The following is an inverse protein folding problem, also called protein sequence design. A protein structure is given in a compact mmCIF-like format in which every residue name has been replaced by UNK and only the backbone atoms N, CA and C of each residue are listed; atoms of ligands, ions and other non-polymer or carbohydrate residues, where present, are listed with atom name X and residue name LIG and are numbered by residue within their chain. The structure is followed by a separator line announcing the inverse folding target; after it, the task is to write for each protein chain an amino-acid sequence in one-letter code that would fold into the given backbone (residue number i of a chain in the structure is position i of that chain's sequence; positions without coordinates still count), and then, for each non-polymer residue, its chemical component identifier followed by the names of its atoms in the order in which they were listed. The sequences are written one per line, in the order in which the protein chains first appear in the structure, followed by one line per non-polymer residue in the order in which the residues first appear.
data_IF_869768519275
#
_entry.id   IF_869768519275
#
_cell.length_a   1.000
_cell.length_b   1.000
_cell.length_c   1.000
_cell.angle_alpha   90.00
_cell.angle_beta   90.00
_cell.angle_gamma   90.00
#
_symmetry.space_group_name_H-M   'P 1'
#
loop_
_entity.id
_entity.type
_entity.pdbx_description
1 polymer ?
#
# COMPACT_ATOMS: atom_id res chain seq x y z
N UNK A 1 -15.29 -18.67 -5.78
CA UNK A 1 -14.60 -18.43 -4.23
C UNK A 1 -13.08 -19.39 -4.64
N UNK A 2 -13.10 -20.39 -4.96
CA UNK A 2 -11.52 -21.02 -4.37
C UNK A 2 -10.37 -20.54 -5.60
N UNK A 3 -10.80 -20.53 -6.87
CA UNK A 3 -9.85 -19.72 -7.90
C UNK A 3 -9.48 -18.68 -7.50
N UNK A 4 -9.84 -17.71 -6.86
CA UNK A 4 -9.78 -16.27 -6.64
C UNK A 4 -8.64 -16.82 -5.54
N UNK A 5 -9.05 -17.39 -4.36
CA UNK A 5 -7.76 -17.45 -3.02
C UNK A 5 -6.70 -18.22 -3.28
N UNK A 6 -6.61 -19.04 -4.44
CA UNK A 6 -5.53 -19.39 -4.91
C UNK A 6 -4.42 -18.91 -5.98
N UNK A 7 -5.39 -17.95 -6.76
CA UNK A 7 -4.75 -16.64 -7.47
C UNK A 7 -3.95 -15.32 -6.66
N UNK A 8 -4.15 -15.57 -5.51
CA UNK A 8 -3.79 -14.57 -4.05
C UNK A 8 -3.24 -15.07 -3.10
N UNK A 9 -2.87 -16.31 -2.81
CA UNK A 9 -1.95 -17.23 -2.24
C UNK A 9 -0.57 -17.14 -3.46
N UNK A 10 -1.21 -17.37 -4.84
CA UNK A 10 0.28 -17.30 -5.44
C UNK A 10 1.02 -16.16 -5.75
N UNK A 11 -0.10 -15.33 -5.70
CA UNK A 11 0.82 -13.61 -5.58
C UNK A 11 1.75 -13.43 -4.03
N UNK A 12 1.26 -14.03 -3.09
CA UNK A 12 1.65 -14.11 -1.76
C UNK A 12 3.16 -14.74 -1.68
N UNK A 13 3.00 -16.50 -2.81
CA UNK A 13 4.12 -16.55 -2.26
C UNK A 13 5.24 -16.32 -3.52
N UNK A 14 4.80 -15.25 -4.74
CA UNK A 14 5.60 -15.13 -5.42
C UNK A 14 6.45 -13.92 -4.97
N UNK A 15 5.47 -12.59 -3.85
CA UNK A 15 6.46 -11.61 -2.80
C UNK A 15 7.19 -12.04 -2.35
N UNK A 16 6.65 -13.31 -1.16
CA UNK A 16 7.90 -13.63 0.09
C UNK A 16 9.09 -14.41 -0.95
N UNK A 17 8.57 -15.46 -2.09
CA UNK A 17 9.96 -15.84 -2.49
C UNK A 17 11.00 -14.85 -2.92
N UNK A 18 10.29 -13.89 -3.39
CA UNK A 18 11.41 -13.00 -4.11
C UNK A 18 11.86 -11.96 -2.93
N UNK A 19 11.65 -11.49 -2.16
CA UNK A 19 12.04 -11.29 -0.31
C UNK A 19 13.08 -11.55 0.36
N UNK A 20 12.94 -13.03 0.02
CA UNK A 20 13.63 -14.31 0.99
C UNK A 20 14.84 -14.49 0.18
N UNK A 21 14.60 -13.79 -1.51
CA UNK A 21 15.83 -14.36 -2.24
C UNK A 21 16.78 -12.93 -2.35
N UNK A 22 16.33 -11.63 -1.94
CA UNK A 22 16.24 -10.40 -1.74
C UNK A 22 17.51 -10.35 -0.07
N UNK A 23 16.71 -11.30 0.44
CA UNK A 23 17.58 -11.33 1.89
C UNK A 23 18.89 -12.14 2.02
N UNK A 24 18.35 -13.08 0.73
CA UNK A 24 19.92 -14.33 1.35
C UNK A 24 20.92 -13.57 0.79
N UNK A 25 20.77 -12.62 -0.64
CA UNK A 25 21.60 -12.22 -1.34
C UNK A 25 22.59 -11.19 -0.41
N UNK A 26 21.89 -10.74 0.58
CA UNK A 26 22.09 -9.27 1.41
C UNK A 26 23.69 -9.50 2.37
N UNK A 27 23.24 -11.08 2.74
CA UNK A 27 24.23 -11.83 3.73
C UNK A 27 25.57 -11.87 3.54
N UNK A 28 26.33 -11.82 2.35
CA UNK A 28 27.35 -11.99 1.73
C UNK A 28 28.39 -10.75 1.79
N UNK A 29 27.91 -9.62 2.33
CA UNK A 29 29.23 -8.76 2.35
C UNK A 29 29.00 -7.55 1.99
N UNK A 30 28.02 -6.66 2.68
CA UNK A 30 27.88 -5.25 2.40
C UNK A 30 26.99 -4.92 3.62
N UNK A 31 27.38 -3.98 4.44
CA UNK A 31 27.04 -3.35 5.82
C UNK A 31 25.60 -2.42 5.52
N UNK A 32 24.53 -2.38 5.50
CA UNK A 32 23.64 -1.13 5.80
C UNK A 32 23.23 -0.62 5.07
N UNK A 33 23.02 -0.48 3.90
CA UNK A 33 21.73 0.61 3.12
C UNK A 33 20.60 0.33 4.01
N UNK A 34 21.00 1.34 5.06
CA UNK A 34 19.56 1.62 5.38
C UNK A 34 18.23 2.14 4.49
N UNK A 35 18.36 1.31 4.01
CA UNK A 35 16.42 1.42 2.82
C UNK A 35 15.49 1.15 3.63
N UNK A 36 14.16 1.87 3.28
CA UNK A 36 12.91 1.76 3.67
C UNK A 36 12.69 0.07 3.68
N UNK A 37 12.46 -0.29 5.23
CA UNK A 37 11.95 -2.08 4.99
C UNK A 37 10.56 -1.81 5.18
N UNK A 38 10.05 -2.59 3.88
CA UNK A 38 8.83 -3.14 3.44
C UNK A 38 8.03 -3.95 4.96
N UNK A 39 6.64 -4.33 4.45
CA UNK A 39 6.02 -4.67 5.64
C UNK A 39 6.41 -6.39 5.23
N UNK A 40 6.85 -6.72 4.40
CA UNK A 40 7.17 -8.26 4.18
C UNK A 40 8.61 -8.61 4.82
N UNK A 41 9.14 -7.42 4.28
CA UNK A 41 10.72 -7.71 5.15
C UNK A 41 11.09 -7.94 6.78
N UNK A 42 10.08 -6.76 7.18
CA UNK A 42 9.79 -6.54 8.57
C UNK A 42 9.21 -8.05 9.01
N UNK A 43 8.33 -8.73 8.58
CA UNK A 43 7.35 -10.23 8.89
C UNK A 43 8.57 -10.82 8.98
N UNK A 44 9.34 -11.45 7.73
CA UNK A 44 9.98 -12.01 7.66
C UNK A 44 11.47 -12.27 8.82
N UNK A 45 11.93 -10.87 8.88
CA UNK A 45 12.82 -10.93 10.03
C UNK A 45 12.21 -10.90 11.40
N UNK A 46 11.14 -10.77 11.67
CA UNK A 46 10.52 -10.91 13.04
C UNK A 46 9.96 -12.71 13.05
N UNK A 47 9.81 -13.82 11.80
CA UNK A 47 10.01 -14.93 11.70
C UNK A 47 11.03 -15.65 11.87
N UNK A 48 12.77 -14.68 11.52
CA UNK A 48 13.83 -15.24 11.83
C UNK A 48 14.69 -14.95 13.50
N UNK A 49 13.57 -14.36 14.45
CA UNK A 49 14.27 -13.92 15.42
C UNK A 49 13.43 -15.31 16.63
N UNK A 50 14.55 -15.90 16.81
CA UNK A 50 14.51 -17.18 17.67
C UNK A 50 14.27 -16.97 19.00
N UNK A 51 13.96 -15.86 19.57
CA UNK A 51 13.80 -15.67 21.09
C UNK A 51 12.84 -15.34 21.25
N UNK A 52 11.64 -14.95 20.54
CA UNK A 52 10.30 -14.78 20.92
C UNK A 52 9.27 -15.27 20.91
N UNK A 53 8.25 -15.57 21.53
CA UNK A 53 7.34 -16.60 21.99
C UNK A 53 6.45 -16.58 20.95
N UNK A 54 6.15 -15.64 19.71
CA UNK A 54 5.64 -15.23 18.67
C UNK A 54 6.32 -15.85 17.60
N UNK A 55 5.95 -17.22 17.38
CA UNK A 55 6.53 -18.18 16.08
C UNK A 55 5.85 -17.87 14.95
N UNK A 56 5.98 -16.28 14.11
CA UNK A 56 5.59 -15.81 12.85
C UNK A 56 5.98 -16.84 11.94
N UNK A 57 5.50 -18.13 11.24
CA UNK A 57 5.28 -19.30 10.14
C UNK A 57 4.76 -18.19 9.13
N UNK A 58 4.98 -18.94 8.15
CA UNK A 58 4.87 -18.27 6.46
C UNK A 58 2.97 -17.97 6.41
N UNK A 59 2.45 -19.20 6.90
CA UNK A 59 1.34 -19.09 6.91
C UNK A 59 0.62 -18.01 7.88
N UNK A 60 0.75 -17.81 8.83
CA UNK A 60 0.38 -16.48 9.42
C UNK A 60 0.77 -14.83 8.77
N UNK A 61 1.76 -14.93 8.16
CA UNK A 61 2.61 -13.91 7.16
C UNK A 61 1.58 -13.59 6.02
N UNK A 62 1.50 -14.35 5.83
CA UNK A 62 0.24 -14.74 4.40
C UNK A 62 -0.74 -14.59 5.47
N UNK A 63 -1.75 -14.77 6.32
CA UNK A 63 -2.99 -13.95 7.04
C UNK A 63 -3.05 -13.15 7.35
N UNK A 64 -1.72 -12.34 7.77
CA UNK A 64 -1.76 -11.16 7.82
C UNK A 64 -2.01 -10.41 6.83
N UNK A 65 -1.27 -10.46 5.85
CA UNK A 65 -1.30 -10.07 4.80
C UNK A 65 -2.71 -9.86 3.94
N UNK A 66 -3.07 -10.95 3.53
CA UNK A 66 -4.39 -10.96 3.71
C UNK A 66 -5.62 -10.12 4.55
N UNK A 67 -5.60 -9.68 5.90
CA UNK A 67 -6.21 -9.06 6.47
C UNK A 67 -6.09 -7.68 6.10
N UNK A 68 -4.75 -7.22 6.36
CA UNK A 68 -4.84 -5.94 6.06
C UNK A 68 -4.81 -5.57 4.43
N UNK A 69 -4.91 -6.15 3.79
CA UNK A 69 -5.48 -5.55 2.16
C UNK A 69 -6.82 -6.06 2.25
N UNK A 70 -7.89 -7.08 2.62
CA UNK A 70 -8.96 -7.04 2.63
C UNK A 70 -9.67 -5.70 3.00
N UNK A 71 -9.38 -5.11 4.64
CA UNK A 71 -9.13 -4.52 5.72
C UNK A 71 -9.46 -3.08 4.49
N UNK A 72 -8.24 -2.90 3.94
CA UNK A 72 -8.08 -1.37 3.41
C UNK A 72 -8.31 -1.32 1.53
N UNK A 73 -9.02 -2.46 0.85
CA UNK A 73 -9.48 -2.37 -0.06
C UNK A 73 -10.84 -2.14 -0.58
N UNK A 74 -11.81 -2.78 0.86
CA UNK A 74 -13.22 -2.57 0.71
C UNK A 74 -13.88 -1.08 1.36
N UNK A 75 -12.61 -0.43 2.61
CA UNK A 75 -12.80 0.50 3.17
C UNK A 75 -12.35 1.95 2.12
N UNK A 76 -11.30 1.66 1.34
CA UNK A 76 -10.78 2.76 0.36
C UNK A 76 -11.50 3.39 -0.99
N UNK A 77 -11.98 2.10 -1.35
CA UNK A 77 -12.87 1.85 -2.82
C UNK A 77 -13.83 2.52 -2.22
N UNK A 78 -14.87 2.22 -1.15
CA UNK A 78 -16.04 3.07 -0.55
C UNK A 78 -15.99 4.41 -0.88
N UNK A 79 -14.58 4.68 0.22
CA UNK A 79 -14.61 6.69 0.08
C UNK A 79 -14.13 7.02 -1.07
N UNK A 80 -13.29 6.29 -2.37
CA UNK A 80 -13.42 6.66 -3.10
C UNK A 80 -14.50 7.53 -4.14
N UNK A 81 -15.10 5.91 -3.97
CA UNK A 81 -16.53 5.83 -5.03
C UNK A 81 -17.53 7.13 -4.44
N UNK A 82 -17.22 7.67 -2.76
CA UNK A 82 -18.13 8.39 -2.87
C UNK A 82 -17.38 9.99 -2.77
N UNK A 83 -16.04 10.10 -2.95
CA UNK A 83 -15.64 11.32 -3.22
C UNK A 83 -15.98 11.77 -4.49
N UNK A 84 -15.91 10.77 -5.25
CA UNK A 84 -15.81 10.93 -6.23
C UNK A 84 -17.71 11.28 -7.55
N UNK A 85 -17.91 10.82 -6.41
CA UNK A 85 -19.84 10.50 -6.81
C UNK A 85 -20.33 12.20 -6.35
N UNK A 86 -19.43 12.23 -4.84
CA UNK A 86 -19.74 13.68 -4.59
C UNK A 86 -19.43 15.45 -5.42
N UNK A 87 -17.80 14.95 -5.90
CA UNK A 87 -17.37 15.90 -6.68
C UNK A 87 -18.14 16.20 -7.91
N UNK A 88 -19.10 14.53 -8.60
CA UNK A 88 -19.50 14.98 -9.83
C UNK A 88 -20.82 15.39 -9.35
N UNK A 89 -21.22 15.46 -8.32
CA UNK A 89 -22.78 16.12 -7.81
C UNK A 89 -22.63 17.28 -8.00
N UNK A 90 -21.94 17.78 -7.75
CA UNK A 90 -21.34 19.39 -7.14
C UNK A 90 -20.37 20.30 -8.56
N UNK A 91 -21.20 20.53 -9.40
CA UNK A 91 -20.44 21.58 -10.63
C UNK A 91 -19.23 22.70 -10.23
N UNK A 92 -19.86 23.20 -9.27
CA UNK A 92 -19.10 24.15 -8.80
C UNK A 92 -17.91 23.64 -7.70
N UNK A 93 -17.93 22.35 -6.71
CA UNK A 93 -16.74 21.60 -6.44
C UNK A 93 -15.97 20.98 -7.67
N UNK A 94 -16.30 20.80 -8.05
CA UNK A 94 -15.49 19.87 -9.26
C UNK A 94 -15.09 21.02 -9.63
N UNK A 95 -15.23 22.12 -10.10
CA UNK A 95 -14.41 23.02 -10.70
C UNK A 95 -13.22 23.38 -10.00
N UNK A 96 -13.14 23.66 -8.67
CA UNK A 96 -12.55 23.85 -7.97
C UNK A 96 -11.19 23.48 -7.74
N UNK A 97 -11.41 21.86 -7.32
CA UNK A 97 -10.87 20.74 -7.37
C UNK A 97 -10.03 20.26 -8.38
N UNK A 98 -10.50 20.59 -9.75
CA UNK A 98 -9.95 20.49 -11.45
C UNK A 98 -8.35 21.72 -10.94
N UNK A 99 -8.98 23.12 -10.29
CA UNK A 99 -8.55 24.30 -10.28
C UNK A 99 -6.98 24.09 -9.51
N UNK A 100 -7.79 23.43 -8.42
CA UNK A 100 -6.59 23.34 -7.42
C UNK A 100 -5.47 22.11 -8.26
N UNK A 101 -5.80 20.72 -8.56
CA UNK A 101 -5.29 20.32 -9.01
C UNK A 101 -4.33 20.58 -10.21
N UNK A 102 -5.01 21.69 -11.05
CA UNK A 102 -3.63 22.19 -12.41
C UNK A 102 -2.65 23.29 -11.62
N UNK A 103 -2.92 23.92 -10.56
CA UNK A 103 -2.34 24.84 -10.29
C UNK A 103 -1.08 23.93 -9.15
N UNK A 104 -1.30 22.88 -8.45
CA UNK A 104 -0.33 22.06 -8.19
C UNK A 104 0.43 21.20 -8.67
N UNK A 105 -0.61 20.04 -9.47
CA UNK A 105 0.26 19.54 -10.08
C UNK A 105 0.86 19.36 -11.39
N UNK A 106 -0.37 20.41 -12.17
CA UNK A 106 -0.17 20.85 -13.23
C UNK A 106 -0.63 19.56 -14.47
N UNK A 107 -1.08 19.86 -15.85
CA UNK A 107 -2.19 19.52 -16.46
C UNK A 107 -1.80 17.77 -17.07
N UNK A 108 -0.38 17.88 -17.37
CA UNK A 108 0.14 16.61 -17.79
C UNK A 108 1.56 15.89 -17.04
N UNK A 109 1.47 16.47 -15.60
CA UNK A 109 2.13 15.70 -14.84
C UNK A 109 2.06 14.76 -13.87
N UNK A 110 2.96 13.79 -13.43
CA UNK A 110 2.35 12.80 -12.53
C UNK A 110 2.33 13.39 -11.14
N UNK A 111 1.35 12.31 -10.41
CA UNK A 111 0.68 12.61 -8.69
C UNK A 111 2.09 12.04 -8.12
N UNK A 112 2.99 13.07 -7.62
CA UNK A 112 3.96 12.25 -6.29
C UNK A 112 3.43 11.95 -4.96
N UNK A 113 3.93 12.02 -4.19
CA UNK A 113 3.66 11.86 -2.37
C UNK A 113 3.40 13.04 -1.90
N UNK A 114 4.67 14.13 -2.75
CA UNK A 114 4.76 15.51 -1.80
C UNK A 114 3.06 15.82 -2.07
N UNK A 115 2.47 16.01 -3.43
CA UNK A 115 1.54 16.37 -4.10
C UNK A 115 0.10 16.64 -2.63
N UNK A 116 -0.16 15.45 -2.00
CA UNK A 116 -1.72 15.54 -1.23
C UNK A 116 -1.30 16.85 -0.33
N UNK A 117 -0.30 17.10 0.32
CA UNK A 117 -0.08 18.00 1.28
C UNK A 117 -0.28 19.16 0.85
N UNK A 118 -0.45 18.97 -0.51
CA UNK A 118 -0.42 21.14 -0.89
C UNK A 118 -2.00 20.74 -1.82
N UNK A 119 -2.90 19.95 -1.59
CA UNK A 119 -4.15 19.68 -1.87
C UNK A 119 -5.54 20.23 -0.98
N UNK A 120 -5.42 20.75 -0.27
CA UNK A 120 -6.50 20.94 0.84
C UNK A 120 -7.57 20.98 0.51
N UNK A 121 -8.21 21.52 -0.38
CA UNK A 121 -9.45 21.61 -1.52
C UNK A 121 -9.93 19.88 -1.74
N UNK A 122 -9.29 19.19 -1.99
CA UNK A 122 -9.13 17.59 -2.93
C UNK A 122 -9.47 16.54 -1.30
N UNK A 123 -8.55 17.29 -0.50
CA UNK A 123 -8.52 16.41 0.91
C UNK A 123 -9.88 16.50 1.56
N UNK A 124 -10.24 17.56 1.79
CA UNK A 124 -11.60 18.26 2.39
C UNK A 124 -12.97 17.28 1.96
N UNK A 125 -12.63 16.52 1.18
CA UNK A 125 -13.69 15.92 0.93
C UNK A 125 -13.47 14.46 1.09
N UNK A 126 -12.16 13.83 1.62
CA UNK A 126 -11.54 12.41 1.86
C UNK A 126 -11.74 12.26 3.53
N UNK A 127 -12.25 13.85 3.86
CA UNK A 127 -12.80 13.20 5.33
C UNK A 127 -14.09 12.79 5.87
#
# INVERSE_FOLDING_TARGET
MQRQLEFVDRIFDSVIEERIKVNSSKIDGEDEEDGWKDLVQILLELKEQKDDPILFDIIQIKALLMDVIVAATDTTSTMVEWVVAEILHNPDVMKKVQDELAEVIGMNNIVEESHPSKLPYLVIWME
#
